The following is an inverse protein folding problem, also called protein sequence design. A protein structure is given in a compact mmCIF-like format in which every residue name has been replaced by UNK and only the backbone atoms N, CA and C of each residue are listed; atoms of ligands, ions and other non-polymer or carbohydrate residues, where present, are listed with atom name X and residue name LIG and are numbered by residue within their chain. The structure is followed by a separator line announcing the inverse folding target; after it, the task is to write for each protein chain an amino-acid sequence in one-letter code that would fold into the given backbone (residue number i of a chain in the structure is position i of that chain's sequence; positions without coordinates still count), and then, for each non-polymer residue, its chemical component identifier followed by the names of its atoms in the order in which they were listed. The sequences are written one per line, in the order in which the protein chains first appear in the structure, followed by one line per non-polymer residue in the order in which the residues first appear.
data_IF_692087822209
#
_entry.id   IF_692087822209
#
_cell.length_a   1.000
_cell.length_b   1.000
_cell.length_c   1.000
_cell.angle_alpha   90.00
_cell.angle_beta   90.00
_cell.angle_gamma   90.00
#
_symmetry.space_group_name_H-M   'P 1'
#
loop_
_entity.id
_entity.type
_entity.pdbx_description
1 polymer ?
#
# COMPACT_ATOMS: atom_id res chain seq x y z
N UNK A 1 -12.77 -5.55 14.74
CA UNK A 1 -14.10 -4.87 14.38
C UNK A 1 -14.38 -3.85 15.16
N UNK A 2 -14.53 -3.99 16.68
CA UNK A 2 -15.64 -3.03 17.55
C UNK A 2 -13.94 -1.72 17.65
N UNK A 3 -12.89 -1.86 17.75
CA UNK A 3 -12.17 -1.02 17.52
C UNK A 3 -11.76 -0.07 16.81
N UNK A 4 -11.73 -0.82 14.94
CA UNK A 4 -12.12 0.00 13.97
C UNK A 4 -13.23 1.01 13.40
N UNK A 5 -14.16 0.61 14.29
CA UNK A 5 -15.55 1.29 14.17
C UNK A 5 -15.63 2.37 15.17
N UNK A 6 -14.71 1.91 16.49
CA UNK A 6 -14.50 3.30 17.20
C UNK A 6 -14.03 4.60 16.42
N UNK A 7 -12.64 3.90 15.53
CA UNK A 7 -11.79 4.74 15.01
C UNK A 7 -12.26 6.01 13.81
N UNK A 8 -13.04 4.62 13.10
CA UNK A 8 -14.04 5.96 12.35
C UNK A 8 -14.63 6.46 13.03
N UNK A 9 -15.16 6.10 14.15
CA UNK A 9 -16.30 7.58 15.03
C UNK A 9 -15.48 8.63 15.04
N UNK A 10 -13.99 8.33 16.19
CA UNK A 10 -13.12 9.40 15.99
C UNK A 10 -12.91 10.58 15.12
N UNK A 11 -12.17 9.48 14.31
CA UNK A 11 -12.42 10.33 12.46
C UNK A 11 -13.17 11.46 11.90
N UNK A 12 -14.53 10.49 12.00
CA UNK A 12 -15.36 11.51 12.01
C UNK A 12 -15.39 12.75 12.46
N UNK A 13 -15.46 12.12 13.60
CA UNK A 13 -15.34 13.95 14.84
C UNK A 13 -14.67 14.99 14.92
N UNK A 14 -13.47 14.09 14.10
CA UNK A 14 -11.83 15.08 14.28
C UNK A 14 -11.27 15.75 13.09
N UNK A 15 -12.36 15.25 12.17
CA UNK A 15 -11.99 15.41 10.83
C UNK A 15 -11.46 17.07 10.10
N UNK A 16 -10.38 17.37 10.03
CA UNK A 16 -10.16 18.92 9.71
C UNK A 16 -10.33 19.22 8.54
N UNK A 17 -10.91 20.26 8.38
CA UNK A 17 -10.46 21.01 6.73
C UNK A 17 -10.03 21.23 5.63
N UNK A 18 -9.34 21.58 4.82
CA UNK A 18 -8.28 21.56 4.17
C UNK A 18 -8.62 21.04 2.72
N UNK A 19 -7.51 21.10 2.32
CA UNK A 19 -6.77 19.86 1.26
C UNK A 19 -6.11 18.85 1.22
N UNK A 20 -6.94 17.73 0.49
CA UNK A 20 -6.20 16.61 0.75
C UNK A 20 -5.21 16.31 0.22
N UNK A 21 -4.47 16.96 -0.70
CA UNK A 21 -3.11 16.73 -1.72
C UNK A 21 -2.11 17.44 -1.28
N UNK A 22 -1.29 17.36 -1.58
CA UNK A 22 0.29 17.93 -1.10
C UNK A 22 -0.43 19.19 -2.01
N UNK A 23 0.23 20.39 -2.04
CA UNK A 23 1.25 21.41 -2.70
C UNK A 23 2.13 21.37 -3.86
N UNK A 24 2.49 20.31 -4.12
CA UNK A 24 3.23 20.16 -5.07
C UNK A 24 3.23 19.71 -6.08
N UNK A 25 2.99 20.55 -7.58
CA UNK A 25 2.87 19.90 -8.85
C UNK A 25 4.06 19.15 -9.69
N UNK A 26 5.08 18.89 -9.33
CA UNK A 26 6.34 18.10 -9.24
C UNK A 26 5.79 16.51 -9.14
N UNK A 27 5.04 16.26 -8.30
CA UNK A 27 4.28 14.85 -7.53
C UNK A 27 2.97 14.59 -7.86
N UNK A 28 2.08 15.65 -7.44
CA UNK A 28 0.57 15.27 -7.79
C UNK A 28 0.45 16.38 -8.92
N UNK A 29 -0.41 15.94 -9.72
CA UNK A 29 -0.93 16.62 -10.63
C UNK A 29 -1.99 17.90 -10.92
N UNK A 30 -1.90 18.99 -11.36
CA UNK A 30 -2.23 20.09 -10.74
C UNK A 30 -4.54 19.98 -11.05
N UNK A 31 -4.95 20.68 -10.23
CA UNK A 31 -6.27 20.34 -10.28
C UNK A 31 -6.70 20.80 -11.53
N UNK A 32 -8.05 20.41 -12.34
CA UNK A 32 -8.59 20.59 -14.02
C UNK A 32 -8.59 21.49 -14.39
N UNK A 33 -9.22 22.85 -13.29
CA UNK A 33 -9.03 24.01 -13.23
C UNK A 33 -8.03 24.82 -13.56
N UNK A 34 -7.18 24.53 -12.95
CA UNK A 34 -5.79 25.23 -13.35
C UNK A 34 -5.26 25.15 -14.54
N UNK A 35 -5.37 23.70 -15.63
CA UNK A 35 -4.68 23.19 -16.89
C UNK A 35 -5.41 24.39 -17.90
N UNK A 36 -6.49 25.19 -17.96
CA UNK A 36 -7.15 25.91 -18.74
C UNK A 36 -6.37 27.40 -18.63
N UNK A 37 -5.71 27.69 -17.51
CA UNK A 37 -5.25 29.11 -16.91
C UNK A 37 -3.83 28.81 -16.97
N UNK A 38 -2.94 27.95 -16.67
CA UNK A 38 -1.94 28.25 -15.96
C UNK A 38 -1.08 27.52 -17.47
N UNK A 39 -0.20 27.99 -18.11
CA UNK A 39 1.05 26.92 -18.87
C UNK A 39 1.40 26.42 -18.02
N UNK A 40 2.06 26.88 -16.77
CA UNK A 40 3.14 25.43 -15.82
C UNK A 40 2.14 24.46 -15.55
N UNK A 41 0.84 24.34 -15.29
CA UNK A 41 -0.09 23.19 -14.90
C UNK A 41 -0.14 22.75 -15.22
N UNK A 42 0.45 22.89 -17.34
CA UNK A 42 -0.01 21.91 -18.42
C UNK A 42 0.79 21.45 -18.51
N UNK A 43 2.29 22.25 -18.41
CA UNK A 43 3.85 21.62 -18.58
C UNK A 43 4.14 20.40 -17.66
N UNK A 44 3.14 20.57 -15.94
CA UNK A 44 3.29 19.41 -15.21
C UNK A 44 2.59 18.08 -15.25
N UNK A 45 1.44 18.70 -15.75
CA UNK A 45 0.33 17.54 -15.98
C UNK A 45 1.55 16.89 -17.34
N UNK A 46 1.73 17.15 -18.43
CA UNK A 46 2.11 16.99 -19.41
C UNK A 46 3.21 15.87 -19.04
N UNK A 47 4.24 16.45 -18.46
CA UNK A 47 5.53 15.45 -17.93
C UNK A 47 5.37 14.43 -16.88
N UNK A 48 4.29 14.71 -15.93
CA UNK A 48 3.92 13.41 -15.11
C UNK A 48 3.09 12.17 -15.38
N UNK A 49 2.79 12.41 -16.60
CA UNK A 49 1.73 11.39 -17.17
C UNK A 49 2.73 10.87 -18.60
N UNK A 50 3.36 11.66 -18.81
CA UNK A 50 4.67 10.82 -19.90
C UNK A 50 5.81 10.25 -19.19
N UNK A 51 6.47 11.32 -18.49
CA UNK A 51 7.71 10.40 -17.88
C UNK A 51 7.84 10.06 -16.64
N UNK A 52 6.57 10.57 -15.54
CA UNK A 52 6.97 10.38 -14.21
C UNK A 52 7.30 11.67 -13.91
N UNK A 53 7.49 11.11 -12.40
CA UNK A 53 8.52 11.97 -10.93
C UNK A 53 9.28 11.30 -10.63
N UNK A 54 10.62 11.67 -10.84
CA UNK A 54 12.00 11.22 -10.02
C UNK A 54 11.85 11.29 -8.40
N UNK A 55 12.34 9.98 -8.05
CA UNK A 55 12.46 9.84 -6.76
C UNK A 55 14.18 9.94 -6.59
N UNK A 56 14.77 10.27 -5.75
CA UNK A 56 16.03 9.90 -5.10
C UNK A 56 16.52 8.87 -4.80
N UNK A 57 17.77 8.89 -4.93
CA UNK A 57 18.37 7.57 -5.60
C UNK A 57 18.08 6.41 -3.84
N UNK A 58 17.65 5.78 -3.50
CA UNK A 58 18.31 4.89 -2.14
C UNK A 58 17.09 3.77 -1.70
N UNK A 59 17.50 3.19 -0.90
CA UNK A 59 16.48 1.82 -0.42
C UNK A 59 15.86 2.27 0.79
N UNK A 60 14.45 1.50 0.85
CA UNK A 60 13.53 1.96 1.95
C UNK A 60 12.55 0.55 2.10
N UNK A 61 12.50 0.14 3.29
CA UNK A 61 11.41 -0.50 3.93
C UNK A 61 10.18 0.22 4.83
N UNK A 62 8.97 -0.04 4.64
CA UNK A 62 7.92 0.59 5.19
C UNK A 62 7.16 -0.66 5.08
N UNK A 63 6.76 -0.71 6.39
CA UNK A 63 5.71 -1.94 6.91
C UNK A 63 4.19 -0.60 7.80
N UNK A 64 3.05 -1.55 7.27
CA UNK A 64 1.88 -1.39 7.44
C UNK A 64 1.13 -2.19 8.48
N UNK A 65 0.09 -2.05 9.28
CA UNK A 65 -0.36 -3.00 9.81
C UNK A 65 -2.03 -2.88 9.17
N UNK A 66 -2.17 -4.01 8.12
CA UNK A 66 -3.00 -4.95 7.34
C UNK A 66 -4.08 -5.97 8.35
N UNK A 67 -5.10 -5.92 8.13
CA UNK A 67 -5.85 -6.62 8.77
C UNK A 67 -5.56 -8.29 8.61
N UNK A 68 -4.34 -8.80 8.04
CA UNK A 68 -3.77 -9.94 8.19
C UNK A 68 -2.78 -10.05 9.00
N UNK A 69 -1.99 -8.59 9.31
CA UNK A 69 -1.19 -8.44 10.20
C UNK A 69 0.06 -7.90 9.70
N UNK A 70 1.13 -7.64 9.78
CA UNK A 70 2.33 -6.41 8.64
C UNK A 70 2.82 -6.94 7.29
N UNK A 71 2.06 -5.98 6.98
CA UNK A 71 2.49 -5.90 5.53
C UNK A 71 3.44 -4.78 4.85
N UNK A 72 4.72 -5.46 4.45
CA UNK A 72 5.81 -4.15 3.96
C UNK A 72 5.84 -4.58 2.94
N UNK A 73 6.25 -3.13 2.56
CA UNK A 73 7.39 -3.19 1.37
C UNK A 73 8.37 -2.37 0.86
N UNK A 74 9.41 -2.93 0.49
CA UNK A 74 11.08 -2.77 0.18
C UNK A 74 10.87 -2.15 -1.09
N UNK A 75 11.26 -0.84 -1.06
CA UNK A 75 11.92 -0.85 -2.68
C UNK A 75 13.04 0.27 -2.95
N UNK A 76 13.48 0.13 -4.00
CA UNK A 76 15.00 0.77 -4.25
C UNK A 76 14.59 1.39 -5.42
N UNK A 77 15.02 2.76 -5.24
CA UNK A 77 15.08 3.52 -6.65
C UNK A 77 16.66 3.77 -6.83
N UNK A 78 16.87 4.56 -7.93
CA UNK A 78 18.53 4.43 -8.74
C UNK A 78 18.47 5.99 -9.26
N UNK A 79 17.46 6.73 -8.69
CA UNK A 79 17.49 8.00 -8.88
C UNK A 79 16.23 8.45 -10.41
N UNK A 80 15.89 6.99 -11.23
CA UNK A 80 15.36 7.56 -12.31
C UNK A 80 13.50 7.81 -11.91
N UNK A 81 12.90 7.67 -12.51
CA UNK A 81 11.55 7.32 -12.76
C UNK A 81 10.76 6.68 -12.34
N UNK A 82 11.29 5.07 -12.71
CA UNK A 82 10.88 3.91 -12.43
C UNK A 82 11.80 3.13 -10.82
N UNK A 83 10.44 1.99 -10.33
CA UNK A 83 11.58 1.70 -9.12
C UNK A 83 12.46 0.44 -9.93
N UNK A 84 14.02 0.81 -9.27
CA UNK A 84 14.60 -0.55 -9.55
C UNK A 84 14.86 -1.55 -9.20
N UNK A 85 13.82 -2.00 -8.10
CA UNK A 85 12.95 -3.05 -7.34
C UNK A 85 12.05 -2.67 -6.11
N UNK A 86 11.23 -3.44 -6.41
CA UNK A 86 10.14 -3.44 -5.08
C UNK A 86 9.53 -4.89 -4.70
N UNK A 87 10.06 -5.17 -3.53
CA UNK A 87 9.38 -6.67 -2.74
C UNK A 87 8.44 -6.35 -2.08
N UNK A 88 7.50 -6.84 -2.19
CA UNK A 88 6.47 -6.42 -0.90
C UNK A 88 6.94 -8.13 -0.63
N UNK A 89 6.32 -7.81 1.07
CA UNK A 89 6.38 -8.72 2.35
C UNK A 89 4.81 -9.07 2.56
N UNK A 90 4.39 -9.91 1.80
CA UNK A 90 2.83 -10.07 2.22
C UNK A 90 2.55 -10.44 3.69
N UNK A 91 1.66 -10.15 4.23
CA UNK A 91 1.17 -11.28 5.51
C UNK A 91 0.59 -12.17 5.21
N UNK A 92 0.17 -12.61 4.04
CA UNK A 92 -0.67 -14.04 4.17
C UNK A 92 0.54 -14.73 3.56
N UNK A 93 1.69 -14.27 3.22
CA UNK A 93 2.96 -15.61 3.04
C UNK A 93 3.39 -16.35 4.33
N UNK A 94 3.52 -15.15 4.77
CA UNK A 94 3.89 -15.30 6.07
C UNK A 94 3.20 -15.93 7.26
N UNK A 95 1.62 -15.58 7.20
CA UNK A 95 1.01 -16.92 7.74
C UNK A 95 0.98 -18.07 7.17
N UNK A 96 1.23 -18.51 6.07
CA UNK A 96 0.96 -20.06 5.42
C UNK A 96 2.13 -20.40 5.70
N UNK A 97 3.32 -19.76 6.04
CA UNK A 97 4.70 -20.93 6.35
C UNK A 97 4.38 -22.14 7.83
N UNK A 98 3.69 -21.65 8.75
CA UNK A 98 2.92 -21.96 10.07
C UNK A 98 2.51 -23.12 9.75
N UNK A 99 1.55 -23.21 8.52
CA UNK A 99 0.11 -24.32 8.05
C UNK A 99 0.52 -25.63 8.44
N UNK A 100 2.04 -26.08 8.38
CA UNK A 100 2.42 -27.48 8.24
C UNK A 100 2.62 -27.98 9.75
N UNK A 101 3.26 -26.85 10.75
CA UNK A 101 2.78 -26.82 12.35
C UNK A 101 1.66 -26.70 13.04
N UNK A 102 0.55 -26.18 12.45
CA UNK A 102 -0.71 -25.79 13.07
C UNK A 102 -1.55 -26.95 12.74
N UNK A 103 -1.15 -28.10 11.18
CA UNK A 103 -1.48 -29.29 11.10
C UNK A 103 -1.09 -30.38 11.97
N UNK A 104 -0.14 -30.55 12.49
CA UNK A 104 0.27 -31.67 12.93
C UNK A 104 -0.64 -32.23 13.92
N UNK A 105 -0.78 -33.17 14.03
CA UNK A 105 -1.50 -33.89 14.77
C UNK A 105 -3.34 -33.57 14.78
N UNK A 106 -3.48 -33.47 13.78
CA UNK A 106 -5.28 -32.91 13.77
C UNK A 106 -5.79 -33.57 12.24
N UNK A 107 -7.14 -34.06 12.03
CA UNK A 107 -7.39 -34.38 11.22
C UNK A 107 -7.59 -33.67 10.03
N UNK A 108 -7.76 -33.87 8.93
CA UNK A 108 -8.44 -33.79 7.29
C UNK A 108 -9.00 -32.75 7.58
N UNK A 109 -10.30 -32.80 8.04
CA UNK A 109 -11.74 -32.23 8.32
C UNK A 109 -11.04 -30.58 9.04
N UNK A 110 -9.81 -30.69 9.79
CA UNK A 110 -9.34 -29.49 10.56
C UNK A 110 -8.85 -28.26 9.60
N UNK A 111 -8.41 -28.74 8.39
CA UNK A 111 -7.60 -28.40 7.93
C UNK A 111 -8.40 -26.94 7.10
N UNK A 112 -9.55 -27.09 6.94
CA UNK A 112 -10.21 -26.29 7.01
C UNK A 112 -10.34 -25.18 7.75
N UNK A 113 -10.60 -25.09 8.79
CA UNK A 113 -10.63 -24.36 9.77
C UNK A 113 -9.15 -23.63 10.00
N UNK A 114 -8.16 -24.31 9.91
CA UNK A 114 -7.06 -24.05 10.12
C UNK A 114 -6.11 -22.90 9.13
N UNK A 115 -6.47 -23.13 7.44
CA UNK A 115 -6.33 -22.45 6.54
C UNK A 115 -7.50 -21.28 6.74
N UNK A 116 -8.76 -21.22 6.94
CA UNK A 116 -9.83 -20.32 7.41
C UNK A 116 -9.28 -19.03 8.47
N UNK A 117 -8.13 -19.82 9.05
CA UNK A 117 -7.92 -18.95 10.24
C UNK A 117 -6.38 -17.87 10.19
N UNK A 118 -5.81 -18.98 9.31
CA UNK A 118 -4.74 -18.40 8.61
C UNK A 118 -4.94 -17.07 7.94
N UNK A 119 -6.08 -16.79 7.32
CA UNK A 119 -6.68 -15.63 6.55
C UNK A 119 -5.50 -15.83 5.26
N UNK A 120 -5.16 -16.74 4.68
CA UNK A 120 -4.51 -16.62 3.16
C UNK A 120 -5.38 -16.13 1.96
N UNK A 121 -4.66 -15.45 1.14
CA UNK A 121 -5.08 -14.63 0.15
C UNK A 121 -4.27 -15.05 -0.92
N UNK A 122 -4.80 -16.09 -1.57
CA UNK A 122 -3.56 -16.57 -2.89
C UNK A 122 -2.83 -15.93 -3.78
N UNK A 123 -3.46 -14.52 -4.11
CA UNK A 123 -2.78 -13.37 -5.15
C UNK A 123 -1.94 -12.85 -3.99
N UNK A 124 -2.08 -12.30 -2.78
CA UNK A 124 -0.95 -11.97 -2.14
C UNK A 124 -0.05 -13.01 -1.67
N UNK A 125 -0.31 -14.36 -1.46
CA UNK A 125 1.14 -15.37 -1.52
C UNK A 125 1.83 -15.43 -2.59
N UNK A 126 1.54 -15.10 -3.95
CA UNK A 126 2.36 -15.34 -4.90
C UNK A 126 3.60 -14.42 -5.72
N UNK A 127 3.27 -13.67 -5.05
CA UNK A 127 4.04 -11.87 -5.67
C UNK A 127 5.61 -11.91 -4.72
#
# INVERSE_FOLDING_TARGET
MREAVKILRQALDRLPDGPVNINDRKVLPPPREELETSMEAVIHHFKLFTEGYTVPPGDVYVAVESGRGENGCYVVSDGTHKPRRVKFRAASFVNLQPLERMAMNHMVADMVAIIGTADAVLGDVDR
#
